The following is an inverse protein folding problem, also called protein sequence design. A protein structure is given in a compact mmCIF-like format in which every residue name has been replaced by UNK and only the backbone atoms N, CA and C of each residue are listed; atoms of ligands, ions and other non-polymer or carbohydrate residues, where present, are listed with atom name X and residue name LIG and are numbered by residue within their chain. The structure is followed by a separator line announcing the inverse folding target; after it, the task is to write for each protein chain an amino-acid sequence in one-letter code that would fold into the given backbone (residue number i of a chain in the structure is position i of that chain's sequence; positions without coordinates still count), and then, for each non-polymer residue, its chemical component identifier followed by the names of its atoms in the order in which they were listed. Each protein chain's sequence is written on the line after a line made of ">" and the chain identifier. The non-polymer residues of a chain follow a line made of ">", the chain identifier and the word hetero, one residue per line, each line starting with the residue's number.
data_IF_744069689616
#
_entry.id   IF_744069689616
#
_cell.length_a   1.000
_cell.length_b   1.000
_cell.length_c   1.000
_cell.angle_alpha   90.00
_cell.angle_beta   90.00
_cell.angle_gamma   90.00
#
_symmetry.space_group_name_H-M   'P 1'
#
loop_
_entity.id
_entity.type
_entity.pdbx_description
1 polymer ?
#
# COMPACT_ATOMS: atom_id res chain seq x y z
N UNK A 1 -22.10 -22.05 -13.81
CA UNK A 1 -21.71 -21.01 -14.46
C UNK A 1 -21.90 -20.07 -14.61
N UNK A 2 -22.03 -18.94 -13.48
CA UNK A 2 -22.70 -17.65 -13.18
C UNK A 2 -21.47 -16.66 -13.89
N UNK A 3 -21.41 -16.44 -15.05
CA UNK A 3 -20.56 -15.21 -15.01
C UNK A 3 -21.14 -14.09 -14.88
N UNK A 4 -20.40 -13.51 -13.55
CA UNK A 4 -20.96 -11.90 -13.31
C UNK A 4 -19.76 -11.16 -14.02
N UNK A 5 -20.86 -10.37 -15.09
CA UNK A 5 -20.20 -9.54 -16.02
C UNK A 5 -19.19 -8.73 -15.05
N UNK A 6 -18.31 -8.45 -15.53
CA UNK A 6 -17.29 -7.23 -14.73
C UNK A 6 -17.63 -5.49 -15.00
N UNK A 7 -18.55 -5.21 -14.21
CA UNK A 7 -19.36 -3.89 -14.64
C UNK A 7 -17.88 -2.84 -14.00
N UNK A 8 -16.71 -3.17 -14.03
CA UNK A 8 -15.66 -2.07 -13.68
C UNK A 8 -14.67 -2.99 -13.41
N UNK A 9 -13.63 -3.40 -14.73
CA UNK A 9 -12.11 -4.03 -14.21
C UNK A 9 -10.82 -2.83 -13.98
N UNK A 10 -10.78 -3.15 -12.48
CA UNK A 10 -9.64 -2.10 -12.26
C UNK A 10 -8.14 -3.39 -12.15
N UNK A 11 -7.43 -2.80 -13.48
CA UNK A 11 -6.33 -3.91 -12.45
C UNK A 11 -5.44 -2.62 -12.22
N UNK A 12 -4.13 -3.00 -11.60
CA UNK A 12 -3.16 -2.79 -11.07
C UNK A 12 -2.19 -2.39 -12.42
N UNK A 13 -2.33 -1.18 -13.27
CA UNK A 13 -0.76 -1.34 -13.86
C UNK A 13 0.24 -0.91 -13.74
N UNK A 14 0.76 -2.20 -13.13
CA UNK A 14 2.43 -2.40 -13.55
C UNK A 14 2.98 -3.38 -14.72
N UNK A 15 3.53 -2.34 -15.07
CA UNK A 15 4.77 -2.95 -16.37
C UNK A 15 4.84 -4.45 -16.14
N UNK A 16 4.67 -5.63 -16.68
CA UNK A 16 4.71 -6.97 -16.16
C UNK A 16 4.03 -7.37 -15.29
N UNK A 17 2.45 -7.92 -15.49
CA UNK A 17 1.91 -8.93 -15.57
C UNK A 17 1.56 -10.39 -16.22
N UNK A 18 2.44 -10.97 -15.91
CA UNK A 18 1.84 -12.42 -16.12
C UNK A 18 0.67 -13.15 -15.99
N UNK A 19 -0.54 -13.37 -16.26
CA UNK A 19 -1.54 -13.90 -16.17
C UNK A 19 -1.43 -14.62 -15.16
N UNK A 20 -0.98 -14.80 -13.90
CA UNK A 20 -1.35 -15.47 -12.51
C UNK A 20 -1.58 -14.41 -11.17
N UNK A 21 -2.80 -14.15 -10.97
CA UNK A 21 -3.05 -13.72 -9.73
C UNK A 21 -2.59 -13.96 -8.69
N UNK A 22 -1.31 -13.69 -8.63
CA UNK A 22 -0.26 -13.12 -7.27
C UNK A 22 -0.89 -12.81 -6.41
N UNK A 23 -1.61 -13.74 -5.21
CA UNK A 23 -2.05 -13.96 -3.76
C UNK A 23 -1.35 -13.17 -2.93
N UNK A 24 -1.33 -12.25 -2.65
CA UNK A 24 -0.34 -11.13 -1.61
C UNK A 24 -0.80 -11.62 -0.30
N UNK A 25 0.42 -12.72 0.02
CA UNK A 25 -0.30 -13.91 1.13
C UNK A 25 0.86 -12.93 2.06
N UNK A 26 1.06 -13.50 3.54
CA UNK A 26 1.29 -12.60 4.35
C UNK A 26 1.93 -14.43 5.35
N UNK A 27 3.37 -13.62 5.85
CA UNK A 27 3.84 -15.20 6.41
C UNK A 27 4.31 -14.61 7.96
N UNK A 28 3.88 -15.12 9.19
CA UNK A 28 4.46 -14.96 10.31
C UNK A 28 4.74 -15.97 11.29
N UNK A 29 5.71 -15.69 12.02
CA UNK A 29 6.61 -16.35 12.26
C UNK A 29 5.13 -17.34 14.20
N UNK A 30 5.64 -18.47 14.16
CA UNK A 30 5.17 -18.76 15.44
C UNK A 30 6.02 -19.72 16.35
N UNK A 31 5.74 -18.74 17.48
CA UNK A 31 6.73 -19.26 18.50
C UNK A 31 6.21 -20.51 19.42
N UNK A 32 5.47 -21.16 19.45
CA UNK A 32 5.45 -21.90 20.09
C UNK A 32 4.19 -23.32 19.64
N UNK A 33 4.14 -24.40 19.10
CA UNK A 33 3.12 -25.34 18.81
C UNK A 33 1.85 -25.91 19.81
N UNK A 34 2.36 -25.37 21.65
CA UNK A 34 1.56 -25.88 22.41
C UNK A 34 0.42 -24.45 23.16
N UNK A 35 1.39 -23.12 23.12
CA UNK A 35 0.94 -21.93 23.80
C UNK A 35 0.88 -21.08 22.30
N UNK A 36 -0.41 -20.45 22.62
CA UNK A 36 -0.60 -19.07 22.04
C UNK A 36 0.02 -18.40 20.68
N UNK A 37 -0.58 -18.58 19.75
CA UNK A 37 -0.87 -17.38 18.69
C UNK A 37 0.15 -16.22 18.73
N UNK A 38 0.87 -15.96 19.09
CA UNK A 38 1.66 -14.75 19.05
C UNK A 38 1.40 -14.08 17.57
N UNK A 39 0.94 -14.53 17.06
CA UNK A 39 0.89 -13.90 15.19
C UNK A 39 0.17 -13.58 13.93
N UNK A 40 -1.14 -13.51 14.44
CA UNK A 40 -1.54 -12.62 13.49
C UNK A 40 -2.45 -11.46 14.25
N UNK A 41 -3.39 -11.82 15.59
CA UNK A 41 -4.35 -11.25 16.35
C UNK A 41 -3.60 -9.39 16.80
N UNK A 42 -2.42 -9.68 17.55
CA UNK A 42 -1.69 -8.66 17.79
C UNK A 42 -0.68 -7.89 16.67
N UNK A 43 -0.77 -8.55 15.28
CA UNK A 43 -0.52 -7.72 13.89
C UNK A 43 -1.88 -7.12 13.05
N UNK A 44 -2.94 -7.69 13.26
CA UNK A 44 -4.21 -7.36 12.85
C UNK A 44 -4.57 -6.21 13.49
N UNK A 45 -4.56 -6.30 15.07
CA UNK A 45 -4.62 -4.81 16.18
C UNK A 45 -3.50 -3.94 15.38
N UNK A 46 -2.43 -4.24 15.56
CA UNK A 46 -1.38 -3.11 14.85
C UNK A 46 -2.17 -2.34 13.66
N UNK A 47 -2.29 -3.35 12.68
CA UNK A 47 -3.00 -2.85 11.22
C UNK A 47 -4.16 -1.42 11.37
N UNK A 48 -5.05 -2.37 12.39
CA UNK A 48 -6.24 -2.11 12.81
C UNK A 48 -6.26 -0.66 12.96
N UNK A 49 -5.23 -0.12 14.33
CA UNK A 49 -4.63 0.87 14.78
C UNK A 49 -4.13 2.28 13.84
N UNK A 50 -3.16 1.81 13.00
CA UNK A 50 -2.75 2.87 11.85
C UNK A 50 -3.08 3.02 10.91
N UNK A 51 -2.71 4.11 10.29
CA UNK A 51 -3.65 4.81 8.93
C UNK A 51 -2.77 4.07 8.16
N UNK A 52 -3.68 4.24 6.50
CA UNK A 52 -2.94 2.97 5.99
C UNK A 52 -1.72 2.82 5.17
N UNK A 53 -0.74 4.41 5.21
CA UNK A 53 0.25 4.54 4.71
C UNK A 53 1.48 4.29 5.82
N UNK A 54 1.14 3.79 7.13
CA UNK A 54 2.01 3.59 8.09
C UNK A 54 2.61 2.42 7.99
N UNK A 55 3.68 2.50 8.10
CA UNK A 55 4.90 0.94 8.51
C UNK A 55 4.23 0.68 9.75
N UNK A 56 3.87 -0.89 10.12
CA UNK A 56 3.76 -1.20 10.90
C UNK A 56 5.09 -1.80 11.76
N UNK A 57 6.08 -1.18 11.02
CA UNK A 57 7.89 -1.22 11.86
C UNK A 57 8.08 -0.14 12.12
N UNK A 58 7.18 0.93 12.33
CA UNK A 58 7.27 2.02 12.79
C UNK A 58 7.92 1.92 14.26
N UNK A 59 8.56 2.26 15.19
CA UNK A 59 9.22 2.57 16.50
C UNK A 59 8.58 3.68 16.72
N UNK A 60 8.30 4.79 16.00
CA UNK A 60 7.81 5.99 16.89
C UNK A 60 5.94 5.84 17.48
N UNK A 61 5.50 3.99 16.58
CA UNK A 61 4.19 3.94 17.34
C UNK A 61 4.26 3.36 18.32
N UNK A 62 5.51 2.97 18.70
CA UNK A 62 5.55 2.16 20.41
C UNK A 62 5.57 0.80 20.18
N UNK A 63 5.72 0.16 21.35
CA UNK A 63 5.89 -1.45 21.17
C UNK A 63 4.96 -2.19 21.34
N UNK A 64 4.88 -3.58 20.66
CA UNK A 64 3.60 -4.49 20.61
C UNK A 64 3.16 -4.41 22.28
N UNK A 65 1.69 -4.30 22.31
CA UNK A 65 0.99 -4.35 23.37
C UNK A 65 0.97 -6.05 23.76
N UNK A 66 2.07 -6.61 24.42
CA UNK A 66 1.77 -7.98 24.38
C UNK A 66 1.30 -8.22 26.30
N UNK A 67 0.50 -9.75 26.08
CA UNK A 67 -0.10 -10.40 27.31
C UNK A 67 1.36 -10.48 28.23
N UNK A 68 1.33 -11.16 29.41
CA UNK A 68 2.88 -11.53 30.31
C UNK A 68 2.73 -12.75 29.64
N UNK A 69 1.69 -13.50 29.50
CA UNK A 69 2.60 -14.90 28.88
C UNK A 69 3.18 -14.98 27.03
N UNK A 70 2.93 -14.10 26.62
CA UNK A 70 3.36 -14.12 24.91
C UNK A 70 4.58 -13.05 25.63
N UNK A 71 5.05 -12.20 26.06
CA UNK A 71 6.12 -11.33 26.45
C UNK A 71 7.32 -12.54 27.48
N UNK A 72 6.86 -13.63 28.22
CA UNK A 72 7.79 -14.29 28.75
C UNK A 72 8.66 -15.29 27.60
N UNK A 73 7.86 -16.01 26.68
CA UNK A 73 8.14 -16.54 26.16
C UNK A 73 8.88 -15.93 24.98
N UNK A 74 8.52 -15.20 24.24
CA UNK A 74 9.37 -14.19 23.72
C UNK A 74 10.71 -13.62 24.19
N UNK A 75 10.99 -13.57 25.78
CA UNK A 75 11.73 -13.18 26.00
C UNK A 75 13.26 -14.75 26.82
N UNK A 76 12.29 -15.75 26.66
CA UNK A 76 13.25 -17.15 26.49
C UNK A 76 13.92 -17.12 25.78
N UNK A 77 13.18 -16.66 24.15
CA UNK A 77 13.45 -17.52 22.84
C UNK A 77 14.11 -16.25 22.21
N UNK A 78 15.01 -15.32 22.52
CA UNK A 78 15.47 -14.37 21.63
C UNK A 78 15.98 -14.24 20.63
N UNK A 79 15.61 -14.33 19.63
CA UNK A 79 16.90 -14.07 18.24
C UNK A 79 17.88 -13.35 18.63
N UNK A 80 18.69 -14.31 17.64
CA UNK A 80 20.16 -13.10 17.62
C UNK A 80 19.70 -12.33 16.59
N UNK A 81 20.62 -11.21 16.25
CA UNK A 81 20.83 -10.85 14.86
C UNK A 81 21.08 -11.15 13.70
N UNK A 82 21.67 -12.23 13.58
CA UNK A 82 21.63 -12.88 11.96
C UNK A 82 20.23 -13.63 11.72
N UNK A 83 19.94 -14.64 13.29
CA UNK A 83 18.78 -14.70 12.35
C UNK A 83 17.45 -14.08 12.24
N UNK A 84 17.26 -12.58 12.87
CA UNK A 84 16.33 -12.28 12.49
C UNK A 84 16.62 -11.09 11.00
N UNK A 85 17.81 -11.45 10.69
CA UNK A 85 18.40 -11.01 9.12
C UNK A 85 18.13 -11.68 8.32
N UNK A 86 17.90 -13.21 8.77
CA UNK A 86 17.51 -14.09 7.72
C UNK A 86 15.91 -14.15 7.79
N UNK A 87 15.09 -14.04 8.57
CA UNK A 87 13.82 -14.33 8.58
C UNK A 87 13.10 -12.87 7.80
N UNK A 88 13.98 -11.76 8.03
CA UNK A 88 13.68 -10.16 7.38
C UNK A 88 13.76 -10.87 5.72
N UNK A 89 14.75 -11.20 5.54
CA UNK A 89 14.92 -11.60 4.32
C UNK A 89 14.03 -12.72 3.61
N UNK A 90 13.78 -13.44 4.38
CA UNK A 90 12.53 -14.53 4.42
C UNK A 90 11.08 -13.92 3.92
N UNK A 91 11.09 -12.59 4.18
CA UNK A 91 9.80 -11.89 4.34
C UNK A 91 9.36 -12.24 5.38
N UNK A 92 9.51 -13.17 6.06
CA UNK A 92 8.85 -13.64 7.70
C UNK A 92 8.25 -11.89 8.82
N UNK A 93 7.23 -11.83 8.53
CA UNK A 93 6.90 -10.91 9.57
C UNK A 93 7.17 -11.45 10.98
N UNK A 94 8.00 -10.75 11.85
CA UNK A 94 8.14 -11.21 13.65
C UNK A 94 8.61 -10.26 14.26
N UNK A 95 8.56 -10.64 15.63
CA UNK A 95 8.69 -9.52 16.37
C UNK A 95 10.18 -9.76 17.20
N UNK A 96 11.15 -8.31 17.40
CA UNK A 96 12.30 -8.50 17.42
C UNK A 96 12.32 -7.14 18.78
N UNK A 97 13.61 -7.23 19.40
CA UNK A 97 13.52 -6.14 20.59
C UNK A 97 15.07 -5.31 20.10
N UNK A 98 15.03 -4.09 19.91
CA UNK A 98 15.95 -3.45 19.65
C UNK A 98 16.46 -2.93 20.54
N UNK A 99 18.17 -2.74 20.50
CA UNK A 99 19.05 -2.50 21.23
C UNK A 99 18.58 -1.19 22.34
N UNK A 100 18.59 -1.29 22.82
CA UNK A 100 18.29 0.26 24.03
C UNK A 100 17.08 0.98 24.02
N UNK A 101 16.30 -0.19 23.45
CA UNK A 101 14.42 0.29 23.63
C UNK A 101 13.82 -0.85 24.57
N UNK A 102 12.86 -0.25 25.20
CA UNK A 102 12.21 -1.04 25.56
C UNK A 102 10.86 -1.82 24.86
N UNK A 103 10.30 -2.72 25.16
CA UNK A 103 9.20 -3.61 24.70
C UNK A 103 10.08 -4.21 23.04
N UNK A 104 8.89 -5.26 22.15
CA UNK A 104 8.99 -5.49 21.49
C UNK A 104 8.31 -4.56 20.08
N UNK A 105 8.95 -4.91 18.97
CA UNK A 105 8.49 -4.01 17.79
C UNK A 105 8.14 -5.20 16.83
N UNK A 106 7.44 -4.93 15.23
CA UNK A 106 7.79 -5.42 14.71
C UNK A 106 9.25 -5.29 13.35
N UNK A 107 9.23 -6.63 13.05
CA UNK A 107 10.81 -6.21 12.50
C UNK A 107 10.25 -6.39 10.73
N UNK A 108 9.58 -6.84 10.15
CA UNK A 108 9.17 -6.85 9.19
C UNK A 108 7.90 -6.25 8.41
N UNK A 109 7.46 -5.56 7.45
CA UNK A 109 6.32 -5.76 6.87
C UNK A 109 6.44 -5.88 5.33
N UNK A 110 6.92 -6.53 4.72
CA UNK A 110 6.92 -7.34 3.70
C UNK A 110 5.88 -8.34 3.31
N UNK A 111 5.32 -8.60 2.37
CA UNK A 111 4.47 -9.49 1.34
C UNK A 111 5.28 -10.33 0.66
N UNK A 112 4.59 -11.42 0.83
CA UNK A 112 5.07 -12.51 -0.67
C UNK A 112 5.06 -11.97 -1.53
N UNK A 113 4.13 -11.23 -2.28
CA UNK A 113 4.49 -10.83 -3.56
C UNK A 113 5.78 -10.28 -3.87
N UNK A 114 6.34 -10.31 -5.27
CA UNK A 114 7.36 -9.97 -5.94
C UNK A 114 7.43 -8.05 -6.19
N UNK A 115 6.05 -8.06 -6.51
CA UNK A 115 5.55 -6.36 -7.22
C UNK A 115 5.91 -5.36 -6.34
N UNK A 116 5.82 -3.90 -6.91
CA UNK A 116 6.09 -2.79 -6.27
C UNK A 116 5.06 -2.91 -4.79
N UNK A 117 3.91 -3.51 -4.61
CA UNK A 117 2.92 -3.07 -3.52
C UNK A 117 3.53 -4.99 -2.63
N UNK A 118 4.59 -5.07 -2.41
CA UNK A 118 5.14 -6.35 -1.57
C UNK A 118 5.84 -5.83 -0.26
N UNK A 119 4.64 -4.63 0.30
CA UNK A 119 4.74 -4.39 1.76
C UNK A 119 3.50 -4.04 2.00
N UNK A 120 3.15 -4.21 3.59
CA UNK A 120 1.47 -3.83 3.78
C UNK A 120 1.27 -2.80 3.75
N UNK A 121 1.65 -1.41 4.07
CA UNK A 121 1.34 -0.19 3.84
C UNK A 121 1.51 0.37 2.50
N UNK A 122 1.67 -0.60 1.42
CA UNK A 122 1.60 0.07 0.32
C UNK A 122 0.18 -0.57 -0.37
N UNK A 123 0.43 -1.88 -0.31
CA UNK A 123 -0.77 -2.53 -0.56
C UNK A 123 -2.18 -1.91 -0.29
N UNK A 124 -2.30 -1.56 1.38
CA UNK A 124 -3.15 -0.71 2.30
C UNK A 124 -3.27 0.15 1.26
N UNK A 125 -2.09 0.79 0.54
CA UNK A 125 -2.95 2.27 0.39
C UNK A 125 -3.38 2.31 -1.29
N UNK A 126 -3.05 1.43 -1.81
CA UNK A 126 -3.13 0.83 -2.88
C UNK A 126 -5.04 0.44 -2.97
N UNK A 127 -5.42 0.10 -2.17
CA UNK A 127 -6.45 -0.92 -2.27
C UNK A 127 -7.56 -0.05 -1.78
N UNK A 128 -7.15 1.09 -0.83
CA UNK A 128 -7.90 1.78 -0.93
C UNK A 128 -8.04 3.16 -1.69
N UNK A 129 -7.03 3.26 -2.58
CA UNK A 129 -7.41 4.09 -3.89
C UNK A 129 -8.26 3.37 -4.90
N UNK A 130 -7.96 2.30 -4.88
CA UNK A 130 -9.21 1.28 -5.76
C UNK A 130 -10.59 1.45 -5.48
N UNK A 131 -10.85 1.44 -4.33
CA UNK A 131 -12.13 1.64 -3.35
C UNK A 131 -12.91 2.79 -3.75
N UNK A 132 -11.85 3.82 -3.69
CA UNK A 132 -12.09 5.34 -3.97
C UNK A 132 -12.56 5.64 -5.57
N UNK A 133 -11.49 4.92 -6.68
CA UNK A 133 -11.75 4.91 -7.91
C UNK A 133 -13.05 3.93 -8.21
N UNK A 134 -13.34 3.23 -7.51
CA UNK A 134 -14.16 2.34 -8.27
C UNK A 134 -15.12 2.85 -7.89
N UNK A 135 -15.39 3.59 -6.62
CA UNK A 135 -16.88 4.41 -6.11
C UNK A 135 -17.34 5.08 -7.01
N UNK A 136 -16.39 6.17 -7.58
CA UNK A 136 -16.33 7.20 -8.08
C UNK A 136 -16.71 6.86 -9.52
N UNK A 137 -16.08 5.85 -10.64
CA UNK A 137 -16.17 5.74 -11.66
C UNK A 137 -17.21 5.02 -11.89
N UNK A 138 -17.74 4.18 -10.86
CA UNK A 138 -18.69 3.05 -11.00
C UNK A 138 -20.15 3.93 -11.08
N UNK A 139 -20.30 5.49 -10.71
CA UNK A 139 -21.23 6.01 -11.25
C UNK A 139 -21.27 6.62 -12.61
N UNK A 140 -20.67 6.62 -13.14
CA UNK A 140 -20.24 6.77 -14.75
C UNK A 140 -20.43 5.81 -15.94
N UNK A 141 -20.72 4.57 -14.66
CA UNK A 141 -20.78 3.34 -15.76
C UNK A 141 -22.40 3.62 -16.45
N UNK A 142 -22.50 3.03 -17.96
CA UNK A 142 -23.60 3.15 -18.68
C UNK A 142 -24.05 4.78 -19.21
N UNK A 143 -22.94 5.80 -18.70
CA UNK A 143 -23.62 7.02 -18.95
C UNK A 143 -23.80 7.42 -20.75
N UNK A 144 -24.42 8.14 -20.65
CA UNK A 144 -24.58 8.49 -22.43
C UNK A 144 -23.19 9.37 -22.56
N UNK A 145 -22.49 9.51 -23.22
CA UNK A 145 -21.48 10.01 -23.58
C UNK A 145 -21.30 10.84 -24.76
N UNK A 146 -21.88 12.17 -25.63
CA UNK A 146 -21.54 12.65 -26.46
C UNK A 146 -20.25 12.30 -27.07
N UNK A 147 -20.49 11.98 -28.34
CA UNK A 147 -18.96 11.79 -29.00
C UNK A 147 -18.95 12.85 -30.29
N UNK A 148 -17.45 12.81 -30.82
CA UNK A 148 -17.30 14.05 -31.91
C UNK A 148 -17.71 13.20 -33.47
N UNK A 149 -17.79 14.25 -34.77
CA UNK A 149 -18.25 13.39 -35.30
C UNK A 149 -17.14 12.34 -36.48
N UNK A 150 -15.53 12.39 -35.34
CA UNK A 150 -14.49 11.40 -35.46
C UNK A 150 -14.72 10.10 -34.57
N UNK A 151 -15.87 10.05 -33.81
CA UNK A 151 -16.22 9.27 -32.93
C UNK A 151 -15.44 9.01 -31.73
N UNK A 152 -14.44 10.04 -31.40
CA UNK A 152 -13.75 9.99 -30.42
C UNK A 152 -14.17 10.93 -29.10
N UNK A 153 -14.08 11.05 -28.27
CA UNK A 153 -14.45 11.64 -26.43
C UNK A 153 -14.10 13.33 -26.72
N UNK A 154 -15.17 14.30 -26.43
CA UNK A 154 -14.63 15.43 -26.33
C UNK A 154 -13.61 15.71 -25.17
N UNK A 155 -12.83 16.29 -25.33
CA UNK A 155 -12.05 17.31 -24.73
C UNK A 155 -12.47 17.38 -23.31
N UNK A 156 -13.36 18.27 -23.42
CA UNK A 156 -14.75 18.70 -22.00
C UNK A 156 -14.86 17.49 -21.21
N UNK A 157 -15.41 16.75 -21.87
CA UNK A 157 -15.98 15.56 -21.06
C UNK A 157 -14.70 15.20 -20.17
N UNK A 158 -13.93 14.56 -20.89
CA UNK A 158 -12.53 13.80 -20.21
C UNK A 158 -12.09 14.33 -19.47
N UNK A 159 -11.81 15.93 -19.13
CA UNK A 159 -10.96 17.00 -18.51
C UNK A 159 -11.97 16.59 -17.30
N UNK A 160 -13.42 16.77 -17.13
CA UNK A 160 -14.16 17.09 -16.22
C UNK A 160 -14.28 15.54 -15.41
N UNK A 161 -14.24 14.58 -16.04
CA UNK A 161 -14.19 12.93 -15.61
C UNK A 161 -12.56 13.08 -14.65
N UNK A 162 -11.39 13.47 -15.97
CA UNK A 162 -10.37 13.41 -14.68
C UNK A 162 -10.39 14.51 -13.61
N UNK A 163 -11.03 15.13 -13.68
CA UNK A 163 -11.11 16.25 -12.47
C UNK A 163 -11.86 15.39 -11.23
N UNK A 164 -12.77 15.07 -11.53
CA UNK A 164 -13.64 14.15 -10.96
C UNK A 164 -12.81 12.93 -10.19
N UNK A 165 -12.13 12.12 -10.59
CA UNK A 165 -11.57 11.30 -10.24
C UNK A 165 -10.44 11.79 -9.14
N UNK A 166 -9.99 12.98 -10.01
CA UNK A 166 -8.60 13.36 -8.94
C UNK A 166 -8.78 14.29 -7.82
N UNK A 167 -10.30 14.94 -8.02
CA UNK A 167 -10.87 15.63 -6.60
C UNK A 167 -11.29 14.47 -5.29
N UNK A 168 -11.70 13.63 -5.96
CA UNK A 168 -11.85 12.09 -5.05
C UNK A 168 -10.86 11.74 -4.23
N UNK A 169 -9.95 11.10 -5.14
CA UNK A 169 -8.79 11.05 -4.37
C UNK A 169 -8.00 11.63 -3.48
N UNK A 170 -8.15 13.25 -4.08
CA UNK A 170 -7.17 14.00 -3.23
C UNK A 170 -8.06 14.68 -1.89
N UNK A 171 -9.62 14.07 -1.66
CA UNK A 171 -10.16 14.19 -0.57
C UNK A 171 -9.91 13.46 0.20
N UNK A 172 -10.07 11.77 0.01
CA UNK A 172 -10.10 11.08 0.73
C UNK A 172 -8.24 10.13 1.11
N UNK A 173 -7.58 10.88 0.08
CA UNK A 173 -6.55 10.27 0.34
C UNK A 173 -5.38 11.66 0.29
N UNK A 174 -5.01 12.27 -0.06
CA UNK A 174 -4.30 12.79 0.23
C UNK A 174 -4.42 14.62 1.25
N UNK A 175 -5.80 14.65 1.60
CA UNK A 175 -6.17 15.60 2.73
C UNK A 175 -6.27 14.79 4.21
N UNK A 176 -6.16 13.46 3.68
CA UNK A 176 -5.95 12.74 5.15
C UNK A 176 -4.34 12.13 5.16
N UNK A 177 -3.38 12.61 4.69
CA UNK A 177 -1.88 12.09 4.70
C UNK A 177 -1.62 10.55 4.31
N UNK A 178 -2.44 10.08 3.39
CA UNK A 178 -2.40 8.57 3.07
C UNK A 178 -1.74 8.71 2.15
N UNK A 179 -1.08 9.19 1.08
CA UNK A 179 0.00 9.60 0.05
C UNK A 179 0.27 10.85 -0.57
N UNK A 180 1.62 10.95 -0.88
CA UNK A 180 2.85 11.79 -1.14
C UNK A 180 2.70 13.01 -2.00
N UNK A 181 2.65 14.01 -1.21
CA UNK A 181 2.53 15.14 -2.42
C UNK A 181 3.92 15.83 -2.27
N UNK A 182 4.06 16.57 -3.31
CA UNK A 182 5.92 17.49 -3.86
C UNK A 182 5.69 18.57 -2.55
N UNK A 183 6.71 18.74 -1.33
CA UNK A 183 6.36 19.68 -0.82
C UNK A 183 6.94 21.11 -0.86
N UNK A 184 7.60 20.87 -2.44
CA UNK A 184 8.34 22.04 -3.00
C UNK A 184 7.25 22.70 -3.81
N UNK A 185 5.86 22.06 -3.93
CA UNK A 185 4.91 22.09 -5.37
C UNK A 185 3.50 22.17 -4.42
N UNK A 186 3.22 23.65 -4.19
CA UNK A 186 1.50 23.02 -3.68
C UNK A 186 0.89 22.74 -4.14
N UNK A 187 0.66 22.82 -5.48
CA UNK A 187 0.02 22.41 -6.87
C UNK A 187 0.12 20.95 -7.06
N UNK A 188 1.24 20.09 -6.24
CA UNK A 188 1.17 18.65 -6.93
C UNK A 188 0.27 17.84 -5.48
N UNK A 189 -0.70 17.25 -5.71
CA UNK A 189 -1.53 16.35 -4.94
C UNK A 189 -1.00 15.17 -5.16
N UNK A 190 -0.62 14.68 -5.57
CA UNK A 190 0.33 13.10 -5.85
C UNK A 190 -0.75 12.22 -6.51
N UNK A 191 -1.90 12.83 -7.12
CA UNK A 191 -2.64 11.85 -8.13
C UNK A 191 -2.35 12.34 -9.28
N UNK A 192 -2.54 11.52 -10.22
CA UNK A 192 -3.02 12.03 -12.07
C UNK A 192 -4.16 10.80 -12.17
N UNK A 193 -4.67 11.15 -13.02
CA UNK A 193 -6.06 10.37 -13.59
C UNK A 193 -5.82 11.16 -15.46
N UNK A 194 -5.48 9.94 -15.83
CA UNK A 194 -5.43 9.80 -17.64
C UNK A 194 -6.10 9.27 -18.43
N UNK A 195 -7.06 9.95 -19.32
CA UNK A 195 -7.97 9.20 -20.29
C UNK A 195 -7.66 9.77 -21.60
N UNK A 196 -7.62 8.99 -22.15
CA UNK A 196 -7.30 8.87 -23.93
C UNK A 196 -8.46 9.58 -24.39
N UNK A 197 -8.31 10.76 -24.87
CA UNK A 197 -9.60 11.50 -25.78
C UNK A 197 -9.61 10.99 -26.61
N UNK A 198 -9.04 10.22 -27.57
CA UNK A 198 -8.69 9.60 -28.77
C UNK A 198 -9.12 8.19 -28.91
N UNK A 199 -9.90 7.67 -27.73
CA UNK A 199 -9.91 6.29 -27.77
C UNK A 199 -11.66 5.94 -28.48
N UNK A 200 -11.87 5.13 -28.89
CA UNK A 200 -13.59 4.73 -29.53
C UNK A 200 -13.97 3.92 -29.19
N UNK A 201 -14.74 4.74 -27.96
CA UNK A 201 -15.55 3.98 -27.21
C UNK A 201 -16.63 3.17 -27.78
N UNK A 202 -17.23 3.76 -29.23
CA UNK A 202 -18.23 2.94 -30.00
C UNK A 202 -18.20 1.33 -30.24
N UNK A 203 -16.84 0.89 -30.23
CA UNK A 203 -16.70 0.07 -30.87
C UNK A 203 -16.18 -1.36 -29.67
N UNK A 204 -15.76 -0.80 -28.60
CA UNK A 204 -15.46 -1.90 -27.59
C UNK A 204 -15.79 -1.69 -26.58
N UNK A 205 -16.74 -0.67 -26.39
CA UNK A 205 -17.95 -0.24 -25.12
C UNK A 205 -17.24 -0.14 -23.84
N UNK A 206 -16.05 0.32 -24.32
CA UNK A 206 -15.14 0.78 -22.81
C UNK A 206 -14.24 1.65 -22.72
N UNK A 207 -14.50 1.91 -21.51
CA UNK A 207 -13.36 3.49 -21.30
C UNK A 207 -12.44 2.76 -20.74
N UNK A 208 -11.17 3.58 -21.09
CA UNK A 208 -10.19 3.07 -20.33
C UNK A 208 -9.43 4.54 -19.53
N UNK A 209 -8.88 4.19 -18.18
CA UNK A 209 -8.76 5.50 -17.66
C UNK A 209 -7.43 4.79 -16.53
N UNK A 210 -6.31 5.69 -16.43
CA UNK A 210 -5.35 5.35 -16.38
C UNK A 210 -5.29 6.24 -15.00
N UNK A 211 -5.23 5.63 -13.49
CA UNK A 211 -5.04 6.39 -12.56
C UNK A 211 -4.02 6.34 -11.41
N UNK A 212 -3.07 7.22 -11.08
CA UNK A 212 -1.55 7.46 -10.26
C UNK A 212 -1.34 8.34 -9.19
N UNK A 213 -0.98 7.34 -8.45
CA UNK A 213 -0.64 7.85 -6.90
C UNK A 213 0.57 7.51 -6.37
N UNK A 214 1.41 8.96 -5.89
CA UNK A 214 2.66 8.87 -5.26
C UNK A 214 2.50 8.45 -3.71
N UNK A 215 2.98 6.96 -3.66
CA UNK A 215 3.56 6.66 -2.37
C UNK A 215 4.99 7.36 -1.46
N UNK A 216 4.65 7.12 0.00
CA UNK A 216 5.78 7.63 0.79
C UNK A 216 6.94 6.47 0.81
N UNK A 217 8.01 7.06 0.94
CA UNK A 217 8.97 6.31 0.93
C UNK A 217 9.42 5.93 2.37
N UNK A 218 9.96 4.94 2.63
CA UNK A 218 10.42 4.05 3.71
C UNK A 218 11.60 3.93 4.15
N UNK A 219 12.93 3.91 5.06
CA UNK A 219 14.00 3.61 5.67
C UNK A 219 13.79 1.74 6.20
N UNK A 220 13.97 1.39 6.00
CA UNK A 220 14.81 0.07 6.78
C UNK A 220 15.93 0.01 7.68
N UNK A 221 17.16 1.17 6.72
CA UNK A 221 18.50 1.31 7.47
C UNK A 221 18.32 2.56 7.31
N UNK A 222 19.38 2.82 8.98
CA UNK A 222 20.20 4.05 8.94
C UNK A 222 21.35 4.17 8.81
N UNK A 223 22.16 4.48 7.49
CA UNK A 223 23.23 4.47 7.78
C UNK A 223 23.92 5.65 8.41
N UNK A 224 24.74 5.95 9.24
CA UNK A 224 25.53 6.71 9.93
C UNK A 224 27.03 6.83 9.83
N UNK A 225 27.48 7.86 9.14
CA UNK A 225 29.00 7.96 9.26
C UNK A 225 29.66 8.94 10.54
N UNK A 226 30.52 8.16 11.32
CA UNK A 226 30.62 9.25 12.43
C UNK A 226 32.11 9.40 12.57
N UNK A 227 32.48 10.87 12.51
CA UNK A 227 34.08 10.86 12.45
C UNK A 227 34.34 11.90 13.85
N UNK A 228 35.36 12.32 13.90
CA UNK A 228 36.20 12.89 14.53
C UNK A 228 35.96 14.30 13.60
N UNK A 229 35.80 15.52 14.36
CA UNK A 229 35.78 16.85 13.30
C UNK A 229 37.37 17.35 14.43
N UNK A 230 38.12 17.18 13.50
CA UNK A 230 39.51 17.91 13.81
C UNK A 230 40.25 18.16 12.40
N UNK A 231 40.42 19.82 12.89
CA UNK A 231 40.84 21.03 11.98
C UNK A 231 42.65 20.42 11.47
N UNK A 232 42.55 20.30 10.37
CA UNK A 232 43.90 19.69 9.89
C UNK A 232 44.81 20.80 9.72
#
# INVERSE_FOLDING_TARGET
>A
MVTILPALRLEPTSFYLDRQTEFVGLATMEINRTTTHINLGYLAGRIARIPVQRSIMRVKDGPIRLMLQDEQALNTNQLSLPEAEHLFSDKIIFPYRHVGLQGWYWMSDQLLSHTNYGRIQRARVFNKAMRVVHRTLLQELSEEIPLTKEGTLPAMIVKALQAKVEAELVREMTSRGNISADPDKPSDTGVRCYIDEKQKILNNKKLEVQVRIRPFGYSDYIEVKLGYEVIR
#
